data_IF_305554659113
#
_entry.id   IF_305554659113
#
_cell.length_a   1.000
_cell.length_b   1.000
_cell.length_c   1.000
_cell.angle_alpha   90.00
_cell.angle_beta   90.00
_cell.angle_gamma   90.00
#
_symmetry.space_group_name_H-M   'P 1'
#
loop_
_entity.id
_entity.type
_entity.pdbx_description
1 polymer ?
#
# COMPACT_ATOMS: atom_id res chain seq x y z
N UNK A 1 17.68 2.50 -16.60
CA UNK A 1 16.20 3.23 -16.05
C UNK A 1 16.41 3.86 -14.62
N UNK A 2 16.72 4.93 -14.52
CA UNK A 2 16.05 5.59 -13.04
C UNK A 2 14.62 5.13 -12.52
N UNK A 3 14.39 4.47 -12.06
CA UNK A 3 13.33 4.51 -11.26
C UNK A 3 13.03 5.38 -10.01
N UNK A 4 11.94 6.30 -10.80
CA UNK A 4 11.90 8.02 -10.22
C UNK A 4 11.48 7.11 -8.49
N UNK A 5 12.72 8.21 -7.60
CA UNK A 5 12.67 7.42 -6.19
C UNK A 5 11.20 8.60 -6.24
N UNK A 6 10.86 7.76 -4.47
CA UNK A 6 9.54 8.27 -4.22
C UNK A 6 9.69 9.88 -3.87
N UNK A 7 8.22 10.20 -3.39
CA UNK A 7 8.19 11.83 -3.72
C UNK A 7 8.57 12.00 -2.18
N UNK A 8 8.49 12.99 -1.85
CA UNK A 8 9.28 13.71 -0.19
C UNK A 8 8.36 12.78 0.39
N UNK A 9 6.95 13.18 0.49
CA UNK A 9 5.99 12.81 1.14
C UNK A 9 5.79 10.98 1.53
N UNK A 10 6.38 9.95 0.26
CA UNK A 10 5.87 8.66 0.40
C UNK A 10 7.45 8.46 0.85
N UNK A 11 8.50 9.15 1.00
CA UNK A 11 9.42 8.86 2.20
C UNK A 11 9.32 9.23 3.62
N UNK A 12 8.71 10.21 4.18
CA UNK A 12 7.69 10.66 5.11
C UNK A 12 7.13 9.63 5.89
N UNK A 13 6.03 8.56 4.91
CA UNK A 13 5.24 7.45 5.35
C UNK A 13 6.46 6.34 5.95
N UNK A 14 7.14 6.31 4.49
CA UNK A 14 8.17 4.83 5.19
C UNK A 14 8.97 4.96 6.48
N UNK A 15 9.63 6.76 6.70
CA UNK A 15 10.56 6.55 7.68
C UNK A 15 9.35 6.42 8.99
N UNK A 16 8.57 7.18 9.08
CA UNK A 16 7.30 6.58 10.04
C UNK A 16 6.89 5.32 10.38
N UNK A 17 6.96 4.32 9.53
CA UNK A 17 6.75 3.16 9.27
C UNK A 17 8.21 2.04 10.10
N UNK A 18 8.97 2.74 9.60
CA UNK A 18 9.89 1.98 9.39
C UNK A 18 10.81 1.36 10.77
N UNK A 19 10.77 2.66 12.19
CA UNK A 19 11.52 1.81 13.40
C UNK A 19 10.53 0.57 14.09
N UNK A 20 9.29 0.32 13.52
CA UNK A 20 8.83 -0.97 13.80
C UNK A 20 8.60 -1.99 13.07
N UNK A 21 9.07 -1.70 11.60
CA UNK A 21 9.08 -2.78 10.41
C UNK A 21 10.36 -3.39 10.59
N UNK A 22 10.32 -4.64 10.02
CA UNK A 22 11.09 -5.07 9.68
C UNK A 22 11.51 -5.12 7.88
N UNK A 23 12.73 -4.54 7.25
CA UNK A 23 12.38 -4.72 6.01
C UNK A 23 13.15 -5.72 5.20
N UNK A 24 12.47 -5.97 4.48
CA UNK A 24 12.42 -7.59 3.59
C UNK A 24 12.21 -7.38 1.61
N UNK A 25 13.07 -8.60 1.45
CA UNK A 25 12.68 -8.50 0.00
C UNK A 25 11.91 -10.07 -0.01
N UNK A 26 10.63 -9.80 -0.30
CA UNK A 26 9.30 -10.93 -0.38
C UNK A 26 7.94 -10.61 -1.18
N UNK A 27 7.86 -11.58 -2.22
CA UNK A 27 7.22 -11.93 -3.13
C UNK A 27 6.19 -12.06 -2.50
N UNK A 28 4.32 -11.38 -2.83
CA UNK A 28 3.21 -11.81 -1.72
C UNK A 28 3.03 -13.03 -1.87
N UNK A 29 2.85 -14.07 -2.51
CA UNK A 29 2.56 -15.66 -2.44
C UNK A 29 3.77 -15.76 -1.57
N UNK A 30 4.64 -15.52 -0.92
CA UNK A 30 5.37 -16.18 -0.08
C UNK A 30 5.45 -15.95 1.45
N UNK A 31 4.48 -14.95 1.42
CA UNK A 31 3.82 -14.49 3.20
C UNK A 31 2.28 -15.42 3.36
N UNK A 32 1.92 -16.25 2.12
CA UNK A 32 0.52 -16.84 2.11
C UNK A 32 -0.43 -16.05 2.45
N UNK A 33 -0.50 -14.47 1.35
CA UNK A 33 -1.53 -13.72 1.40
C UNK A 33 -1.92 -14.57 -0.52
N UNK A 34 -2.80 -14.45 -0.82
CA UNK A 34 -3.79 -14.57 -2.26
C UNK A 34 -3.48 -12.55 -2.84
N UNK A 35 -2.47 -12.74 -3.49
CA UNK A 35 -2.37 -11.16 -4.18
C UNK A 35 -3.33 -11.31 -5.24
N UNK A 36 -4.02 -10.13 -5.56
CA UNK A 36 -5.09 -9.85 -6.47
C UNK A 36 -4.33 -9.36 -7.78
N UNK A 37 -2.75 -9.17 -7.69
CA UNK A 37 -1.85 -8.64 -8.45
C UNK A 37 -1.08 -9.89 -9.48
N UNK A 38 -1.27 -10.20 -10.23
CA UNK A 38 0.02 -10.77 -11.12
C UNK A 38 0.62 -9.92 -11.92
N UNK A 39 2.22 -8.85 -11.09
CA UNK A 39 2.91 -8.59 -12.06
C UNK A 39 3.62 -9.63 -12.75
N UNK A 40 4.48 -10.49 -11.87
CA UNK A 40 5.25 -11.47 -12.37
C UNK A 40 5.82 -12.39 -11.18
N UNK A 41 5.24 -13.54 -11.11
CA UNK A 41 5.59 -14.17 -9.93
C UNK A 41 6.64 -14.82 -9.12
N UNK A 42 7.90 -14.12 -10.58
CA UNK A 42 9.21 -14.41 -10.25
C UNK A 42 9.87 -13.27 -9.35
N UNK A 43 9.51 -12.32 -9.18
CA UNK A 43 10.53 -10.94 -8.89
C UNK A 43 9.64 -10.99 -7.35
N UNK A 44 10.73 -10.63 -6.62
CA UNK A 44 10.73 -10.34 -4.99
C UNK A 44 10.37 -8.82 -5.07
N UNK A 45 9.57 -8.28 -4.17
CA UNK A 45 9.00 -7.10 -4.05
C UNK A 45 9.87 -6.48 -2.59
N UNK A 46 10.33 -5.33 -2.61
CA UNK A 46 10.88 -4.97 -1.32
C UNK A 46 9.62 -4.55 -0.23
N UNK A 47 9.63 -4.75 0.78
CA UNK A 47 8.44 -4.34 1.90
C UNK A 47 8.86 -4.01 3.33
N UNK A 48 7.81 -3.51 3.84
CA UNK A 48 7.72 -3.32 5.21
C UNK A 48 6.93 -4.18 5.87
N UNK A 49 7.41 -4.61 6.71
CA UNK A 49 6.51 -5.69 7.59
C UNK A 49 6.40 -5.47 9.29
N UNK A 50 5.49 -4.78 9.61
CA UNK A 50 5.11 -4.89 10.68
C UNK A 50 4.33 -5.86 11.64
N UNK A 51 4.57 -6.77 12.59
CA UNK A 51 4.03 -7.98 13.20
C UNK A 51 3.63 -7.87 14.46
N UNK A 52 2.28 -7.57 15.14
CA UNK A 52 2.21 -7.79 16.28
C UNK A 52 0.92 -9.11 16.85
N UNK A 53 1.12 -9.84 17.12
CA UNK A 53 0.21 -11.29 17.76
C UNK A 53 0.08 -11.58 16.80
N UNK A 54 -1.59 -11.32 16.22
CA UNK A 54 -2.13 -12.41 15.55
C UNK A 54 -2.34 -11.25 14.02
N UNK A 55 -2.03 -10.35 14.00
CA UNK A 55 -1.80 -8.83 13.22
C UNK A 55 -0.37 -8.43 12.36
N UNK A 56 -0.68 -8.59 10.85
CA UNK A 56 -0.02 -8.43 9.94
C UNK A 56 -0.38 -7.34 9.15
N UNK A 57 0.99 -6.32 8.95
CA UNK A 57 0.70 -5.49 7.69
C UNK A 57 2.01 -5.90 7.10
N UNK A 58 2.01 -5.35 5.77
CA UNK A 58 3.10 -5.31 5.01
C UNK A 58 2.91 -4.49 3.73
N UNK A 59 3.51 -3.48 3.72
CA UNK A 59 3.93 -2.28 2.76
C UNK A 59 4.78 -2.51 1.69
N UNK A 60 4.37 -2.59 0.41
CA UNK A 60 5.47 -2.69 -1.09
C UNK A 60 4.82 -1.37 -1.25
N UNK A 61 6.31 -0.46 -1.52
CA UNK A 61 6.69 0.79 -1.84
C UNK A 61 6.70 0.85 -3.50
N UNK A 62 5.65 1.19 -4.24
CA UNK A 62 6.20 1.89 -6.07
C UNK A 62 6.18 0.59 -6.70
N UNK A 63 4.82 -0.11 -5.84
CA UNK A 63 4.69 -1.58 -7.23
C UNK A 63 3.87 -1.15 -8.33
N UNK A 64 4.36 -1.98 -9.27
CA UNK A 64 3.55 -1.88 -10.42
C UNK A 64 2.18 -2.72 -10.60
N UNK A 65 1.34 -2.72 -10.66
CA UNK A 65 0.03 -3.71 -10.74
C UNK A 65 -0.95 -3.61 -12.03
N UNK A 66 -1.33 -4.78 -12.45
CA UNK A 66 -1.96 -4.49 -13.71
C UNK A 66 -3.42 -4.34 -13.54
N UNK A 67 -3.90 -3.33 -13.73
CA UNK A 67 -5.39 -3.30 -13.26
C UNK A 67 -6.58 -3.75 -14.48
N UNK A 68 -6.25 -3.56 -15.69
CA UNK A 68 -7.07 -4.37 -16.55
C UNK A 68 -5.87 -4.84 -17.38
N UNK A 69 -6.44 -6.18 -18.43
CA UNK A 69 -5.59 -6.39 -19.07
C UNK A 69 -4.84 -5.94 -19.62
N UNK A 70 -3.34 -5.31 -20.11
CA UNK A 70 -2.70 -4.79 -20.89
C UNK A 70 -2.16 -3.20 -20.52
N UNK A 71 -2.67 -3.05 -18.79
CA UNK A 71 -3.14 -1.80 -18.44
C UNK A 71 -1.82 -1.85 -16.98
N UNK A 72 -0.89 -1.15 -16.74
CA UNK A 72 0.18 -1.67 -16.01
C UNK A 72 -0.22 -0.47 -15.31
N UNK A 73 -0.04 -0.24 -13.81
CA UNK A 73 -0.46 1.12 -12.88
C UNK A 73 0.43 0.94 -11.90
N UNK A 74 1.63 2.44 -11.52
CA UNK A 74 2.16 2.31 -10.66
C UNK A 74 1.35 2.85 -9.60
N UNK A 75 1.56 2.18 -8.14
CA UNK A 75 1.01 2.59 -7.08
C UNK A 75 2.22 3.10 -6.29
N UNK A 76 1.73 3.93 -5.19
CA UNK A 76 2.61 4.97 -4.15
C UNK A 76 3.09 3.90 -3.26
N UNK A 77 1.82 3.27 -2.96
CA UNK A 77 1.93 1.76 -1.73
C UNK A 77 0.91 0.98 -2.00
N UNK A 78 0.97 -0.23 -2.03
CA UNK A 78 0.64 -1.62 -2.17
C UNK A 78 0.40 -2.49 -1.21
N UNK A 79 -0.39 -2.17 0.23
CA UNK A 79 -0.70 -2.48 1.63
C UNK A 79 -1.34 -3.90 1.57
N UNK A 80 -0.87 -4.80 2.34
CA UNK A 80 -1.90 -6.16 2.98
C UNK A 80 -1.53 -6.09 4.25
N UNK A 81 -3.28 -5.87 5.17
CA UNK A 81 -3.22 -6.53 5.93
C UNK A 81 -4.17 -7.70 6.33
N UNK A 82 -4.01 -7.74 7.06
CA UNK A 82 -4.18 -9.46 7.63
C UNK A 82 -4.26 -9.50 9.79
N UNK A 83 -5.49 -9.65 9.39
CA UNK A 83 -6.28 -9.75 11.36
C UNK A 83 -6.62 -11.02 11.52
N UNK A 84 -5.76 -11.90 11.99
CA UNK A 84 -6.55 -13.30 12.23
C UNK A 84 -6.79 -14.45 10.80
N UNK A 85 -8.01 -14.41 10.53
CA UNK A 85 -8.67 -15.19 9.22
C UNK A 85 -8.96 -14.26 8.33
N UNK A 86 -9.09 -13.00 8.76
CA UNK A 86 -9.12 -11.87 7.26
C UNK A 86 -8.32 -11.38 6.99
N UNK A 87 -8.15 -10.55 5.38
CA UNK A 87 -6.96 -10.14 4.74
C UNK A 87 -7.97 -8.80 3.83
N UNK A 88 -7.13 -7.68 3.60
CA UNK A 88 -7.68 -6.62 2.45
C UNK A 88 -6.46 -6.38 2.36
N UNK A 89 -6.43 -5.76 0.73
CA UNK A 89 -5.36 -5.34 -0.01
C UNK A 89 -6.17 -4.00 -0.09
N UNK A 90 -4.80 -2.92 0.10
CA UNK A 90 -5.26 -1.66 0.09
C UNK A 90 -4.12 -0.80 -1.01
N UNK A 91 -4.52 0.02 -1.53
CA UNK A 91 -4.05 1.26 -2.18
C UNK A 91 -3.43 2.12 -1.97
N UNK A 92 -2.70 2.59 -1.06
CA UNK A 92 -2.10 3.78 0.33
C UNK A 92 -1.85 4.72 -1.03
N UNK A 93 -2.06 5.84 -1.19
CA UNK A 93 -1.82 6.73 -2.29
C UNK A 93 -1.69 8.14 -1.12
N UNK A 94 -0.22 8.68 -1.34
CA UNK A 94 -0.29 9.91 -0.58
C UNK A 94 -0.52 11.11 -1.67
N UNK A 95 -1.26 12.14 -1.70
CA UNK A 95 -1.77 13.06 -2.37
C UNK A 95 -0.83 14.17 -2.41
N UNK A 96 -0.18 14.78 -3.47
CA UNK A 96 0.61 15.92 -3.15
C UNK A 96 -0.14 17.25 -3.71
N UNK A 97 0.12 18.77 -3.74
CA UNK A 97 -0.56 19.44 -3.83
C UNK A 97 -1.76 20.05 -5.71
N UNK A 98 -0.92 18.97 -5.93
CA UNK A 98 -1.50 19.00 -8.06
C UNK A 98 -2.59 18.00 -8.43
N UNK A 99 -3.66 17.20 -6.88
CA UNK A 99 -4.55 16.16 -7.58
C UNK A 99 -5.51 16.77 -8.46
N UNK A 100 -5.99 16.02 -9.39
CA UNK A 100 -7.24 16.48 -10.58
C UNK A 100 -7.87 15.29 -10.56
N UNK A 101 -9.05 15.13 -9.67
CA UNK A 101 -10.35 14.72 -8.90
C UNK A 101 -10.85 13.55 -9.91
N UNK A 102 -10.88 14.14 -11.15
CA UNK A 102 -12.15 13.29 -12.25
C UNK A 102 -11.01 12.21 -12.05
N UNK A 103 -10.34 11.81 -12.47
CA UNK A 103 -8.85 11.54 -13.00
C UNK A 103 -8.36 10.22 -11.85
N UNK A 104 -8.69 10.74 -10.40
CA UNK A 104 -7.86 10.10 -9.28
C UNK A 104 -9.29 9.08 -9.12
N UNK A 105 -10.80 9.87 -9.39
CA UNK A 105 -11.91 9.15 -9.13
C UNK A 105 -11.69 7.85 -10.38
N UNK A 106 -11.41 7.47 -11.41
CA UNK A 106 -11.35 6.57 -12.15
C UNK A 106 -10.20 5.65 -11.88
N UNK A 107 -9.07 6.31 -11.35
CA UNK A 107 -8.20 5.21 -10.88
C UNK A 107 -8.71 4.56 -9.86
N UNK A 108 -8.94 4.92 -8.55
CA UNK A 108 -9.69 4.55 -7.63
C UNK A 108 -10.99 3.29 -7.93
N UNK A 109 -11.65 3.75 -8.85
CA UNK A 109 -12.43 2.74 -9.11
C UNK A 109 -11.97 1.32 -10.02
N UNK A 110 -10.44 1.55 -10.80
CA UNK A 110 -9.92 0.27 -11.40
C UNK A 110 -9.66 -0.59 -10.44
N UNK A 111 -8.92 0.23 -9.28
CA UNK A 111 -8.12 -1.02 -8.35
C UNK A 111 -8.95 -1.63 -7.57
N UNK A 112 -9.93 -0.63 -7.16
CA UNK A 112 -11.36 -1.49 -5.89
C UNK A 112 -11.91 -2.59 -7.36
N UNK A 113 -12.17 -2.39 -8.46
CA UNK A 113 -12.54 -3.65 -9.42
C UNK A 113 -11.78 -4.52 -9.20
N UNK A 114 -10.60 -4.72 -8.97
CA UNK A 114 -9.91 -6.12 -8.59
C UNK A 114 -9.06 -6.22 -7.13
N UNK A 115 -10.24 -5.83 -6.18
CA UNK A 115 -10.13 -5.77 -5.07
C UNK A 115 -9.30 -5.44 -4.05
N UNK A 116 -8.45 -4.27 -4.45
CA UNK A 116 -7.89 -3.25 -3.57
C UNK A 116 -8.58 -2.38 -3.48
N UNK A 117 -8.58 -1.72 -2.23
CA UNK A 117 -9.12 -0.44 -1.39
C UNK A 117 -8.10 0.38 -1.48
N UNK A 118 -9.08 2.04 -2.46
CA UNK A 118 -8.30 2.60 -1.79
C UNK A 118 -8.02 3.77 -0.94
N UNK A 119 -7.35 3.68 -0.61
CA UNK A 119 -6.95 5.10 0.61
C UNK A 119 -6.48 5.67 0.69
N UNK A 120 -6.73 7.38 0.44
CA UNK A 120 -6.44 8.47 -0.13
C UNK A 120 -5.73 9.45 1.17
N UNK A 121 -4.73 10.13 0.95
CA UNK A 121 -4.20 10.96 2.05
C UNK A 121 -4.26 12.05 2.19
N UNK A 122 -3.98 13.29 1.58
CA UNK A 122 -3.67 14.65 1.69
C UNK A 122 -1.83 14.79 2.07
N UNK A 123 -0.86 15.01 1.57
CA UNK A 123 0.46 15.61 2.22
C UNK A 123 0.16 16.03 3.46
N UNK A 124 -0.41 17.33 3.78
CA UNK A 124 -0.54 17.95 5.11
C UNK A 124 -1.03 16.87 6.16
N UNK A 125 -1.84 15.34 5.78
CA UNK A 125 -2.18 14.56 6.74
C UNK A 125 -1.04 13.73 7.59
N UNK A 126 0.13 13.72 6.24
CA UNK A 126 1.05 12.36 6.89
C UNK A 126 1.99 13.01 7.62
N UNK A 127 2.55 14.29 7.33
CA UNK A 127 3.22 14.95 8.62
C UNK A 127 2.81 15.12 10.04
N UNK A 128 1.48 14.94 10.11
CA UNK A 128 0.92 15.69 11.88
C UNK A 128 1.15 14.46 12.68
N UNK A 129 1.59 14.80 13.76
CA UNK A 129 1.38 14.23 14.66
C UNK A 129 0.55 13.24 14.90
N UNK A 130 0.83 11.91 15.29
CA UNK A 130 0.17 10.95 15.44
C UNK A 130 -0.60 10.00 14.23
N UNK A 131 -0.12 10.56 12.88
CA UNK A 131 -1.14 10.10 11.83
C UNK A 131 -0.63 8.82 11.53
N UNK A 132 0.98 7.92 12.21
CA UNK A 132 1.20 6.62 11.76
C UNK A 132 -0.08 6.23 13.05
N UNK A 133 -0.33 6.03 13.96
CA UNK A 133 -1.34 5.71 15.34
C UNK A 133 -2.93 5.51 15.05
N UNK A 134 -3.08 6.85 13.64
CA UNK A 134 -4.16 7.00 13.53
C UNK A 134 -4.48 5.99 12.02
N UNK A 135 -3.40 5.86 10.99
CA UNK A 135 -3.28 5.37 9.82
C UNK A 135 -3.27 3.28 10.31
N UNK A 136 -2.59 3.47 10.88
CA UNK A 136 -2.63 1.73 12.09
C UNK A 136 -3.62 1.37 12.28
N UNK A 137 -4.72 2.03 13.17
CA UNK A 137 -5.75 1.50 13.59
C UNK A 137 -7.33 1.52 12.50
N UNK A 138 -6.78 2.63 11.47
CA UNK A 138 -7.65 2.63 9.99
C UNK A 138 -7.75 1.84 9.33
N UNK A 139 -6.12 1.11 9.46
CA UNK A 139 -5.87 -0.51 8.74
C UNK A 139 -6.35 -1.75 9.00
N UNK A 140 -6.11 -1.77 10.44
CA UNK A 140 -6.45 -3.01 11.16
C UNK A 140 -8.42 -2.50 10.79
N UNK A 141 -8.94 -1.73 11.19
CA UNK A 141 -10.27 -1.56 11.20
C UNK A 141 -11.15 -2.22 9.70
N UNK A 142 -10.63 -1.78 8.82
CA UNK A 142 -10.74 -2.14 7.74
C UNK A 142 -10.59 -3.47 7.04
N UNK A 143 -9.75 -3.95 7.79
CA UNK A 143 -9.17 -5.41 7.67
C UNK A 143 -10.41 -6.57 8.71
N UNK A 144 -10.94 -5.60 9.84
CA UNK A 144 -11.88 -6.55 10.31
C UNK A 144 -13.69 -6.23 10.10
N UNK A 145 -13.72 -5.83 8.85
CA UNK A 145 -14.93 -4.93 8.32
C UNK A 145 -15.68 -6.02 7.26
#
# INVERSE_FOLDING_TARGET
>A
MARALNGPEQMVLLHLLTPAAHVFEVHPHKLGVSCPVVQEPAREWHCLVLRKGSRLLVVYPQVEIEVTPGRLRRLDFLVVVRVARSQKWIDLEVDGPSHQTDRDRERDEQVDKIGIQPLRYPTEAVVRAGFRVCLLRRLVALASA
#
